data_IF_568991812518
#
_entry.id   IF_568991812518
#
_cell.length_a   1.000
_cell.length_b   1.000
_cell.length_c   1.000
_cell.angle_alpha   90.00
_cell.angle_beta   90.00
_cell.angle_gamma   90.00
#
_symmetry.space_group_name_H-M   'P 1'
#
loop_
_entity.id
_entity.type
_entity.pdbx_description
1 polymer ?
#
# COMPACT_ATOMS: atom_id res chain seq x y z
N UNK A 1 63.29 29.50 24.81
CA UNK A 1 62.54 29.33 25.53
C UNK A 1 61.23 28.96 25.30
N UNK A 2 61.46 27.43 26.32
CA UNK A 2 60.38 27.65 27.87
C UNK A 2 59.28 27.60 26.97
N UNK A 3 58.15 26.64 27.68
CA UNK A 3 58.17 25.54 28.32
C UNK A 3 56.55 25.32 28.23
N UNK A 4 55.58 24.43 28.97
CA UNK A 4 54.27 23.98 29.10
C UNK A 4 53.74 23.02 28.28
N UNK A 5 53.31 21.97 28.12
CA UNK A 5 52.87 20.51 28.69
C UNK A 5 51.54 20.74 28.91
N UNK A 6 50.81 20.21 28.39
CA UNK A 6 49.57 19.30 29.24
C UNK A 6 49.35 18.39 28.25
N UNK A 7 49.66 16.83 29.01
CA UNK A 7 49.28 15.57 28.39
C UNK A 7 47.86 15.11 28.93
N UNK A 8 46.98 14.72 27.98
CA UNK A 8 45.78 14.25 28.46
C UNK A 8 45.71 12.85 27.82
N UNK A 9 45.54 11.93 28.08
CA UNK A 9 45.22 10.56 28.10
C UNK A 9 43.63 10.54 27.39
N UNK A 10 43.08 10.19 26.96
CA UNK A 10 41.78 9.69 27.05
C UNK A 10 41.70 7.55 26.11
N UNK A 11 41.75 6.75 27.23
CA UNK A 11 41.22 5.54 27.11
C UNK A 11 40.17 6.05 26.48
N UNK A 12 39.30 5.20 25.22
CA UNK A 12 38.23 5.32 25.20
C UNK A 12 38.01 4.03 24.29
N UNK A 13 37.87 2.84 25.50
CA UNK A 13 37.59 1.68 24.44
C UNK A 13 36.40 1.12 23.61
N UNK A 14 36.79 0.42 22.61
CA UNK A 14 36.28 0.15 21.80
C UNK A 14 35.78 -1.36 22.28
N UNK A 15 34.99 -1.96 23.37
CA UNK A 15 34.23 -3.07 23.90
C UNK A 15 33.13 -2.79 24.02
N UNK A 16 32.15 -2.90 22.78
CA UNK A 16 30.75 -2.98 22.89
C UNK A 16 30.11 -3.21 21.57
N UNK A 17 30.49 -2.87 20.71
CA UNK A 17 29.89 -3.24 19.54
C UNK A 17 29.82 -4.34 18.69
N UNK A 18 30.79 -5.08 18.73
CA UNK A 18 30.69 -6.58 18.01
C UNK A 18 30.10 -7.30 18.76
N UNK A 19 29.49 -7.66 20.13
CA UNK A 19 29.01 -9.00 20.78
C UNK A 19 27.49 -8.77 20.88
N UNK A 20 26.76 -7.73 19.95
CA UNK A 20 25.71 -7.72 20.09
C UNK A 20 24.40 -8.79 19.23
N UNK A 21 25.54 -8.58 17.76
CA UNK A 21 24.28 -9.35 16.91
C UNK A 21 24.85 -10.78 16.64
N UNK A 22 25.50 -11.96 17.06
CA UNK A 22 25.43 -12.98 17.64
C UNK A 22 24.58 -13.39 18.56
N UNK A 23 24.14 -12.41 19.31
CA UNK A 23 22.88 -12.96 20.77
C UNK A 23 21.66 -13.11 20.03
N UNK A 24 21.20 -12.04 19.20
CA UNK A 24 20.03 -12.44 18.75
C UNK A 24 19.74 -13.32 17.97
N UNK A 25 20.29 -13.95 17.18
CA UNK A 25 20.09 -15.26 16.49
C UNK A 25 20.24 -16.25 16.89
N UNK A 26 21.32 -16.31 18.34
CA UNK A 26 21.15 -17.53 18.91
C UNK A 26 20.48 -17.54 20.12
N UNK A 27 19.46 -16.50 20.73
CA UNK A 27 17.97 -16.54 21.12
C UNK A 27 17.07 -17.04 20.46
N UNK A 28 16.95 -16.31 19.52
CA UNK A 28 15.68 -17.17 18.20
C UNK A 28 15.85 -18.13 17.93
N UNK A 29 16.97 -18.56 17.78
CA UNK A 29 17.41 -20.16 17.20
C UNK A 29 16.67 -21.13 18.90
N UNK A 30 17.17 -20.72 20.07
CA UNK A 30 16.83 -21.20 20.66
C UNK A 30 15.51 -21.78 21.64
N UNK A 31 14.56 -20.43 21.00
CA UNK A 31 12.97 -20.30 21.42
C UNK A 31 12.62 -21.14 20.28
N UNK A 32 12.54 -21.61 18.96
CA UNK A 32 11.99 -21.88 17.93
C UNK A 32 12.27 -23.65 18.30
N UNK A 33 13.63 -24.18 18.55
CA UNK A 33 13.52 -25.41 19.13
C UNK A 33 12.92 -25.77 20.23
N UNK A 34 12.98 -24.89 21.49
CA UNK A 34 12.49 -25.54 22.70
C UNK A 34 11.16 -25.39 22.52
N UNK A 35 10.64 -24.14 21.98
CA UNK A 35 8.75 -24.07 22.72
C UNK A 35 8.26 -24.50 21.45
N UNK A 36 8.39 -24.25 20.07
CA UNK A 36 7.99 -24.56 18.30
C UNK A 36 8.61 -25.57 18.08
N UNK A 37 9.26 -26.44 18.35
CA UNK A 37 9.76 -27.60 18.21
C UNK A 37 9.99 -27.60 16.61
N UNK A 38 10.47 -26.45 16.26
CA UNK A 38 10.59 -26.00 14.72
C UNK A 38 12.68 -25.91 14.74
N UNK A 39 12.68 -26.37 13.74
CA UNK A 39 14.27 -26.17 13.40
C UNK A 39 14.64 -25.08 11.95
N UNK A 40 14.94 -24.01 12.22
CA UNK A 40 15.33 -22.77 11.36
C UNK A 40 15.60 -23.44 10.31
N UNK A 41 17.23 -23.90 10.05
CA UNK A 41 17.70 -24.58 9.08
C UNK A 41 16.89 -25.28 8.35
N UNK A 42 15.27 -25.74 8.36
CA UNK A 42 14.58 -26.90 7.63
C UNK A 42 13.87 -26.09 6.46
N UNK A 43 13.78 -24.41 6.82
CA UNK A 43 12.34 -23.61 6.32
C UNK A 43 13.56 -22.46 5.38
N UNK A 44 15.29 -22.30 6.02
CA UNK A 44 15.68 -21.50 5.20
C UNK A 44 17.41 -21.89 5.26
N UNK A 45 17.75 -22.47 4.12
CA UNK A 45 19.12 -22.42 3.78
C UNK A 45 20.34 -21.25 4.13
N UNK A 46 19.81 -19.88 4.20
CA UNK A 46 19.91 -18.94 4.68
C UNK A 46 20.40 -18.22 5.83
N UNK A 47 21.53 -17.57 6.60
CA UNK A 47 21.26 -17.45 7.74
C UNK A 47 20.10 -15.77 8.04
N UNK A 48 20.25 -15.73 9.07
CA UNK A 48 18.87 -14.92 9.42
C UNK A 48 19.87 -13.30 8.98
N UNK A 49 19.39 -12.56 8.49
CA UNK A 49 19.73 -10.85 8.17
C UNK A 49 19.36 -10.24 9.35
N UNK A 50 19.65 -9.39 9.98
CA UNK A 50 18.93 -8.38 11.05
C UNK A 50 18.61 -7.47 9.71
N UNK A 51 17.02 -6.96 10.95
CA UNK A 51 16.22 -6.19 9.97
C UNK A 51 16.55 -5.10 9.55
N UNK A 52 17.81 -4.14 10.15
CA UNK A 52 18.48 -3.09 9.58
C UNK A 52 19.02 -3.43 8.47
N UNK A 53 19.89 -4.41 8.47
CA UNK A 53 20.48 -4.52 7.28
C UNK A 53 19.74 -5.17 5.66
N UNK A 54 18.50 -5.89 6.16
CA UNK A 54 17.46 -5.96 5.31
C UNK A 54 16.88 -4.95 4.45
N UNK A 55 16.38 -3.80 5.33
CA UNK A 55 16.03 -2.29 5.01
C UNK A 55 16.86 -1.75 4.20
N UNK A 56 18.45 -1.74 4.61
CA UNK A 56 19.35 -1.23 3.97
C UNK A 56 19.61 -1.88 2.13
N UNK A 57 19.38 -3.21 2.38
CA UNK A 57 19.54 -3.93 0.81
C UNK A 57 18.77 -3.62 -0.30
N UNK A 58 17.01 -3.33 0.95
CA UNK A 58 15.84 -3.36 0.16
C UNK A 58 15.96 -2.04 -0.65
N UNK A 59 16.33 -0.83 0.34
CA UNK A 59 16.74 0.44 -0.25
C UNK A 59 17.64 0.60 -1.47
N UNK A 60 18.59 -0.32 -1.55
CA UNK A 60 19.76 0.10 -2.29
C UNK A 60 19.05 -0.82 -3.81
N UNK A 61 18.10 -1.80 -3.40
CA UNK A 61 17.34 -2.75 -4.74
C UNK A 61 15.61 -1.71 -5.48
N UNK A 62 15.60 -0.53 -4.60
CA UNK A 62 14.64 0.47 -5.58
C UNK A 62 15.69 0.77 -6.67
N UNK A 63 15.74 -0.03 -8.07
CA UNK A 63 15.80 0.19 -8.94
C UNK A 63 14.77 1.54 -9.72
N UNK A 64 14.93 1.96 -9.83
CA UNK A 64 14.43 3.24 -10.77
C UNK A 64 13.98 2.45 -12.51
N UNK A 65 12.66 1.82 -12.42
CA UNK A 65 12.71 1.52 -13.30
C UNK A 65 12.44 2.48 -14.62
N UNK A 66 14.08 2.17 -15.51
CA UNK A 66 13.79 3.18 -16.33
C UNK A 66 13.21 2.55 -17.74
N UNK A 67 11.92 2.92 -17.76
CA UNK A 67 11.02 2.59 -18.77
C UNK A 67 11.91 3.33 -20.37
N UNK A 68 11.84 2.21 -21.12
CA UNK A 68 12.52 2.78 -22.48
C UNK A 68 11.23 2.94 -23.01
N UNK A 69 10.63 4.33 -23.23
CA UNK A 69 9.77 4.52 -23.80
C UNK A 69 10.39 4.37 -25.59
N UNK A 70 11.31 4.44 -25.80
CA UNK A 70 11.97 5.04 -27.58
C UNK A 70 12.04 3.18 -27.91
N UNK A 71 12.39 1.96 -26.94
CA UNK A 71 12.09 0.90 -27.52
C UNK A 71 10.60 0.36 -27.82
N UNK A 72 9.77 0.93 -26.36
CA UNK A 72 8.34 0.52 -26.25
C UNK A 72 7.27 0.94 -27.80
N UNK A 73 8.05 1.83 -28.18
CA UNK A 73 7.08 2.92 -29.29
C UNK A 73 7.59 1.67 -30.46
N UNK A 74 8.63 1.37 -30.69
CA UNK A 74 9.03 0.75 -32.36
C UNK A 74 8.06 0.09 -32.90
N UNK A 75 7.15 -0.43 -32.34
CA UNK A 75 6.06 -1.23 -32.82
C UNK A 75 4.96 -0.20 -33.97
N UNK A 76 4.52 0.46 -33.18
CA UNK A 76 3.75 1.39 -33.29
C UNK A 76 4.71 3.00 -34.14
N UNK A 77 5.76 3.36 -34.30
CA UNK A 77 6.08 4.32 -35.10
C UNK A 77 6.00 4.35 -36.93
N UNK A 78 5.71 3.15 -37.29
CA UNK A 78 5.63 3.00 -38.43
C UNK A 78 4.63 1.59 -39.27
N UNK A 79 3.29 2.15 -39.39
CA UNK A 79 2.18 1.03 -39.60
C UNK A 79 2.31 0.78 -40.66
N UNK A 80 2.90 1.24 -41.54
CA UNK A 80 3.44 1.52 -43.06
C UNK A 80 4.20 -0.26 -43.15
N UNK A 81 5.29 0.00 -42.51
CA UNK A 81 6.35 -1.15 -42.86
C UNK A 81 5.46 -2.75 -42.27
N UNK A 82 4.00 -2.96 -41.47
CA UNK A 82 3.55 -4.19 -42.16
C UNK A 82 2.96 -4.03 -43.10
N UNK A 83 2.90 -3.02 -43.85
CA UNK A 83 2.46 -3.53 -45.75
C UNK A 83 3.59 -4.05 -46.48
N UNK A 84 3.62 -5.09 -46.50
CA UNK A 84 4.08 -6.01 -46.90
C UNK A 84 3.67 -6.33 -48.34
N UNK A 85 3.79 -4.90 -49.56
CA UNK A 85 3.63 -4.41 -50.82
C UNK A 85 4.72 -4.45 -51.11
N UNK A 86 5.99 -5.63 -51.34
CA UNK A 86 7.28 -5.58 -52.36
C UNK A 86 6.30 -4.94 -53.71
N UNK A 87 6.72 -3.63 -54.04
CA UNK A 87 6.14 -3.18 -55.10
C UNK A 87 7.48 -3.69 -55.89
N UNK A 88 7.96 -4.93 -56.31
CA UNK A 88 9.15 -5.26 -57.25
C UNK A 88 8.01 -5.28 -58.56
N UNK A 89 8.02 -4.38 -59.53
CA UNK A 89 7.56 -3.77 -60.73
C UNK A 89 7.68 -5.60 -61.42
N UNK A 90 6.62 -6.02 -61.89
CA UNK A 90 6.96 -7.66 -62.56
C UNK A 90 6.73 -8.78 -61.86
N UNK A 91 6.58 -8.82 -60.22
CA UNK A 91 5.86 -10.08 -59.41
C UNK A 91 4.42 -10.62 -59.66
N UNK A 92 4.34 -11.42 -60.34
CA UNK A 92 3.19 -11.67 -60.54
C UNK A 92 2.26 -12.45 -58.96
N UNK A 93 1.93 -11.87 -58.60
CA UNK A 93 1.49 -12.08 -56.47
C UNK A 93 0.43 -12.86 -57.16
N UNK A 94 0.22 -14.37 -56.13
CA UNK A 94 -0.22 -15.41 -56.57
C UNK A 94 -1.77 -14.70 -55.42
N UNK A 95 -3.31 -15.16 -55.67
CA UNK A 95 -4.66 -15.06 -55.50
C UNK A 95 -4.61 -15.47 -53.94
N UNK A 96 -3.59 -16.75 -53.31
CA UNK A 96 -3.21 -17.03 -52.07
C UNK A 96 -2.32 -16.20 -51.33
N UNK A 97 -1.67 -15.47 -52.04
CA UNK A 97 -1.19 -14.32 -51.38
C UNK A 97 -1.75 -13.17 -51.10
N UNK A 98 -2.59 -12.54 -51.98
CA UNK A 98 -3.39 -11.56 -51.78
C UNK A 98 -4.38 -12.56 -50.46
N UNK A 99 -4.70 -13.37 -50.26
CA UNK A 99 -5.55 -13.59 -49.24
C UNK A 99 -5.01 -14.01 -48.07
N UNK A 100 -3.49 -14.62 -47.91
CA UNK A 100 -3.11 -14.48 -46.40
C UNK A 100 -2.98 -12.99 -46.16
N UNK A 101 -2.11 -12.31 -47.28
CA UNK A 101 -1.88 -10.79 -46.46
C UNK A 101 -3.30 -10.08 -46.16
N UNK A 102 -4.59 -10.35 -46.75
CA UNK A 102 -5.69 -9.41 -46.43
C UNK A 102 -6.00 -9.90 -44.86
N UNK A 103 -6.45 -11.11 -45.04
CA UNK A 103 -6.53 -12.08 -43.51
C UNK A 103 -5.73 -11.71 -42.49
N UNK A 104 -3.93 -11.27 -42.05
CA UNK A 104 -3.51 -10.46 -42.00
C UNK A 104 -3.75 -8.62 -41.28
N UNK A 105 -3.77 -8.57 -42.08
CA UNK A 105 -3.79 -7.03 -41.93
C UNK A 105 -5.15 -5.89 -42.42
N UNK A 106 -6.18 -6.90 -42.78
CA UNK A 106 -7.37 -6.14 -42.57
C UNK A 106 -7.51 -5.65 -41.02
N UNK A 107 -7.89 -4.23 -40.90
CA UNK A 107 -8.56 -3.53 -40.15
C UNK A 107 -9.76 -4.04 -39.52
N UNK A 108 -10.92 -4.73 -40.88
CA UNK A 108 -12.22 -4.85 -40.48
C UNK A 108 -12.35 -6.50 -39.32
N UNK A 109 -11.44 -7.11 -40.16
CA UNK A 109 -11.09 -8.41 -39.39
C UNK A 109 -10.53 -8.60 -38.02
N UNK A 110 -9.33 -7.04 -37.86
CA UNK A 110 -8.98 -7.29 -36.55
C UNK A 110 -9.54 -6.46 -36.11
N UNK A 111 -10.81 -5.88 -36.24
CA UNK A 111 -12.40 -4.94 -35.27
C UNK A 111 -12.96 -6.12 -34.49
N UNK A 112 -13.33 -6.82 -36.12
CA UNK A 112 -14.32 -8.23 -35.62
C UNK A 112 -13.79 -9.78 -34.84
N UNK A 113 -12.29 -9.70 -34.39
CA UNK A 113 -11.55 -10.35 -33.64
C UNK A 113 -12.10 -9.42 -32.07
N UNK A 114 -12.07 -8.05 -31.66
CA UNK A 114 -12.20 -7.13 -30.80
C UNK A 114 -13.20 -7.56 -30.42
N UNK A 115 -14.53 -7.70 -31.29
CA UNK A 115 -15.88 -7.39 -30.53
C UNK A 115 -16.23 -8.37 -29.82
N UNK A 116 -16.14 -9.52 -29.83
CA UNK A 116 -16.01 -10.64 -29.22
C UNK A 116 -15.54 -10.91 -27.25
N UNK A 117 -14.31 -9.96 -27.45
CA UNK A 117 -13.91 -9.42 -26.28
C UNK A 117 -14.46 -8.70 -25.44
N UNK A 118 -15.14 -7.59 -25.81
CA UNK A 118 -15.79 -6.50 -25.76
C UNK A 118 -17.37 -7.11 -24.94
N UNK A 119 -17.84 -7.72 -25.77
CA UNK A 119 -19.09 -8.47 -25.53
C UNK A 119 -18.87 -9.29 -24.28
N UNK A 120 -17.54 -10.09 -23.90
CA UNK A 120 -17.08 -11.10 -22.63
C UNK A 120 -16.97 -9.82 -21.59
N UNK A 121 -16.38 -8.77 -22.08
CA UNK A 121 -16.24 -7.71 -20.99
C UNK A 121 -17.06 -7.06 -20.70
N UNK A 122 -18.51 -6.72 -21.17
CA UNK A 122 -19.55 -6.52 -20.71
C UNK A 122 -20.48 -7.41 -19.77
N UNK A 123 -20.50 -9.08 -20.22
CA UNK A 123 -20.63 -9.96 -19.06
C UNK A 123 -20.18 -9.72 -17.83
N UNK A 124 -18.95 -9.94 -18.10
CA UNK A 124 -18.03 -10.09 -16.83
C UNK A 124 -18.32 -9.16 -15.76
N UNK A 125 -18.88 -7.38 -16.42
CA UNK A 125 -19.20 -6.57 -15.63
C UNK A 125 -20.25 -6.84 -15.08
N UNK A 126 -21.00 -7.25 -15.38
CA UNK A 126 -22.59 -7.54 -15.28
C UNK A 126 -22.55 -9.16 -13.91
N UNK A 127 -21.39 -9.87 -14.57
CA UNK A 127 -21.24 -10.88 -13.50
C UNK A 127 -20.17 -10.64 -11.88
N UNK A 128 -19.63 -9.39 -12.48
CA UNK A 128 -18.90 -9.11 -11.32
C UNK A 128 -19.74 -8.03 -10.23
N UNK A 129 -21.00 -7.81 -10.40
CA UNK A 129 -21.81 -7.33 -9.40
C UNK A 129 -22.32 -8.11 -9.10
N UNK A 130 -22.59 -9.09 -9.07
CA UNK A 130 -22.61 -10.62 -7.80
C UNK A 130 -21.56 -11.25 -7.27
N UNK A 131 -20.05 -10.79 -7.77
CA UNK A 131 -19.22 -11.64 -7.02
C UNK A 131 -18.96 -11.08 -5.35
N UNK A 132 -18.76 -12.18 -4.63
CA UNK A 132 -18.38 -11.44 -2.96
C UNK A 132 -17.19 -11.03 -2.76
N UNK A 133 -17.06 -9.92 -2.44
CA UNK A 133 -16.22 -8.80 -1.99
C UNK A 133 -15.90 -8.73 -0.72
N UNK A 134 -13.87 -8.68 -0.67
CA UNK A 134 -13.37 -8.47 0.74
C UNK A 134 -13.10 -7.22 0.80
N UNK A 135 -13.11 -6.54 1.69
CA UNK A 135 -12.86 -5.35 1.73
C UNK A 135 -12.35 -5.01 3.19
N UNK A 136 -11.49 -4.33 3.13
CA UNK A 136 -10.68 -3.52 4.48
C UNK A 136 -10.16 -2.48 4.19
N UNK A 137 -10.65 -1.52 5.49
CA UNK A 137 -10.37 -0.42 5.45
C UNK A 137 -9.83 0.52 6.52
N UNK A 138 -8.91 0.81 6.35
CA UNK A 138 -8.16 1.85 7.69
C UNK A 138 -8.65 3.44 7.80
N UNK A 139 -9.15 4.09 8.58
CA UNK A 139 -8.99 5.30 8.78
C UNK A 139 -8.64 6.14 9.80
N UNK A 140 -7.83 7.10 9.27
CA UNK A 140 -7.03 7.74 10.79
C UNK A 140 -7.69 9.17 10.38
N UNK A 141 -8.01 10.04 11.71
CA UNK A 141 -8.16 10.74 12.06
C UNK A 141 -7.75 11.38 13.40
N UNK A 142 -7.60 13.01 12.65
CA UNK A 142 -7.02 13.68 14.05
C UNK A 142 -7.81 15.01 13.95
N UNK A 143 -8.08 15.35 15.14
CA UNK A 143 -9.04 16.54 15.31
C UNK A 143 -8.92 17.52 16.53
N UNK A 144 -8.06 18.64 15.80
CA UNK A 144 -8.27 19.49 16.91
C UNK A 144 -9.28 20.65 17.17
N UNK A 145 -9.75 20.37 18.50
CA UNK A 145 -10.69 21.49 18.69
C UNK A 145 -10.38 22.36 19.74
N UNK A 146 -10.71 23.51 18.69
CA UNK A 146 -10.32 24.97 19.82
C UNK A 146 -11.23 25.06 20.70
N UNK A 147 -10.45 25.81 22.02
CA UNK A 147 -11.06 25.86 23.53
C UNK A 147 -12.20 26.21 23.65
N UNK A 148 -12.98 26.82 23.09
CA UNK A 148 -14.56 27.53 22.53
C UNK A 148 -15.70 26.28 22.11
N UNK A 149 -15.07 25.24 21.41
CA UNK A 149 -15.86 23.79 21.00
C UNK A 149 -15.97 22.76 21.90
N UNK A 150 -17.21 22.93 22.64
CA UNK A 150 -17.56 22.02 23.52
C UNK A 150 -18.81 22.04 23.98
N UNK A 151 -18.75 21.14 24.77
CA UNK A 151 -20.64 21.17 25.59
C UNK A 151 -21.02 22.02 26.44
N UNK A 152 -22.23 23.02 25.96
CA UNK A 152 -22.28 24.02 26.77
C UNK A 152 -23.55 23.86 27.78
N UNK A 153 -23.24 23.80 29.00
CA UNK A 153 -24.56 23.37 30.33
C UNK A 153 -24.77 24.59 30.50
N UNK A 154 -25.92 24.57 30.79
CA UNK A 154 -26.67 25.87 31.46
C UNK A 154 -26.28 25.72 32.79
N UNK A 155 -26.26 26.94 33.66
CA UNK A 155 -25.64 26.67 34.93
C UNK A 155 -27.15 26.80 35.72
N UNK A 156 -27.25 25.74 36.58
CA UNK A 156 -28.35 26.12 37.96
C UNK A 156 -28.50 27.08 39.01
N UNK A 157 -28.91 27.95 39.75
CA UNK A 157 -27.97 28.37 40.93
C UNK A 157 -29.19 29.41 41.38
N UNK A 158 -29.00 29.46 42.97
CA UNK A 158 -29.91 30.50 43.37
C UNK A 158 -29.82 31.67 42.90
N UNK A 159 -28.53 32.33 42.72
CA UNK A 159 -28.34 33.45 42.21
C UNK A 159 -29.32 34.36 40.78
N UNK A 160 -29.99 35.34 41.00
CA UNK A 160 -31.33 35.27 39.44
C UNK A 160 -30.24 36.22 38.63
N UNK A 161 -28.95 36.42 38.48
CA UNK A 161 -28.40 36.35 37.36
C UNK A 161 -27.01 35.52 36.80
N UNK A 162 -27.42 34.38 37.52
CA UNK A 162 -26.00 33.24 36.90
C UNK A 162 -27.63 32.13 36.60
N UNK A 163 -28.40 32.12 36.63
CA UNK A 163 -29.65 31.10 36.55
C UNK A 163 -29.98 31.35 35.41
N UNK A 164 -29.73 30.15 34.18
CA UNK A 164 -30.35 29.57 33.28
C UNK A 164 -28.89 30.47 32.08
N UNK A 165 -27.84 30.83 32.78
CA UNK A 165 -26.66 31.27 31.80
C UNK A 165 -25.58 30.09 31.38
N UNK A 166 -25.17 30.32 29.93
CA UNK A 166 -24.80 29.48 29.13
C UNK A 166 -23.21 29.32 29.67
N UNK A 167 -22.49 28.72 30.37
CA UNK A 167 -21.74 28.40 30.89
C UNK A 167 -20.42 27.43 30.21
N UNK A 168 -19.31 27.57 29.80
CA UNK A 168 -18.45 26.39 29.34
C UNK A 168 -17.34 25.89 30.55
N UNK A 169 -17.69 24.55 30.78
CA UNK A 169 -17.04 23.79 32.13
C UNK A 169 -15.35 24.12 31.96
N UNK A 170 -15.49 23.59 30.28
CA UNK A 170 -13.88 22.94 30.08
C UNK A 170 -13.02 24.09 29.37
N UNK A 171 -12.17 24.94 29.46
CA UNK A 171 -11.53 26.21 28.21
C UNK A 171 -10.06 25.91 27.88
N UNK A 172 -10.06 23.85 27.77
CA UNK A 172 -9.20 23.61 27.47
C UNK A 172 -9.05 23.42 25.74
N UNK A 173 -8.34 23.41 25.13
CA UNK A 173 -7.90 22.73 23.63
C UNK A 173 -8.23 21.13 23.55
N UNK A 174 -8.55 20.77 22.87
CA UNK A 174 -8.55 19.09 22.81
C UNK A 174 -8.51 18.71 21.82
N UNK A 175 -7.29 17.80 21.71
CA UNK A 175 -6.58 17.08 20.56
C UNK A 175 -7.17 15.78 20.90
N UNK A 176 -8.14 15.28 20.05
CA UNK A 176 -8.65 13.49 19.55
C UNK A 176 -8.00 13.06 18.38
N UNK A 177 -7.79 11.87 19.02
CA UNK A 177 -7.09 10.73 17.62
C UNK A 177 -8.17 9.73 17.31
N UNK A 178 -8.61 9.11 16.27
CA UNK A 178 -9.22 8.48 16.28
C UNK A 178 -8.49 7.27 14.93
N UNK A 179 -8.50 6.05 15.42
CA UNK A 179 -8.01 4.92 14.27
C UNK A 179 -9.43 4.17 14.08
N UNK A 180 -10.09 3.43 12.99
CA UNK A 180 -11.11 2.76 12.97
C UNK A 180 -10.09 1.90 11.91
N UNK A 181 -10.40 0.78 12.10
CA UNK A 181 -9.98 -0.21 11.14
C UNK A 181 -11.47 -0.98 11.37
N UNK A 182 -11.94 -1.52 10.09
CA UNK A 182 -13.17 -2.24 9.60
C UNK A 182 -12.51 -3.24 8.25
N UNK A 183 -12.64 -4.35 8.42
CA UNK A 183 -12.81 -5.44 7.81
C UNK A 183 -13.97 -6.53 7.47
N UNK A 184 -14.19 -6.77 6.63
CA UNK A 184 -15.20 -7.67 5.82
C UNK A 184 -16.06 -8.06 5.03
N UNK A 185 -16.80 -8.62 4.36
CA UNK A 185 -17.00 -9.80 3.18
C UNK A 185 -18.39 -9.30 2.71
N UNK A 186 -18.85 -8.38 1.75
CA UNK A 186 -20.00 -8.04 1.08
C UNK A 186 -20.57 -8.99 0.03
N UNK A 187 -21.19 -9.82 0.44
CA UNK A 187 -22.03 -10.69 -0.31
C UNK A 187 -23.57 -10.36 -1.21
N UNK A 188 -23.45 -9.98 -2.52
CA UNK A 188 -24.77 -9.67 -2.83
C UNK A 188 -25.81 -10.90 -2.89
N UNK A 189 -26.69 -10.92 -2.94
CA UNK A 189 -27.78 -11.92 -2.75
C UNK A 189 -28.36 -11.62 -4.38
N UNK A 190 -28.68 -13.02 -4.92
CA UNK A 190 -29.78 -13.48 -6.12
C UNK A 190 -30.70 -12.54 -5.87
N UNK A 191 -31.58 -12.39 -4.82
CA UNK A 191 -32.86 -12.03 -4.49
C UNK A 191 -32.90 -10.46 -4.80
N UNK A 192 -31.76 -9.50 -4.92
CA UNK A 192 -31.47 -8.37 -4.98
C UNK A 192 -31.14 -7.38 -3.87
N UNK A 193 -30.75 -8.04 -2.33
CA UNK A 193 -30.01 -7.80 -1.26
C UNK A 193 -28.58 -7.74 -1.93
N UNK A 194 -28.04 -7.12 -0.36
CA UNK A 194 -26.53 -7.49 -0.12
C UNK A 194 -26.49 -7.52 1.59
N UNK A 195 -25.62 -8.67 1.84
CA UNK A 195 -25.37 -8.86 3.23
C UNK A 195 -24.28 -8.86 3.65
N UNK A 196 -23.89 -8.01 4.63
CA UNK A 196 -22.20 -6.92 4.65
C UNK A 196 -22.44 -7.92 6.27
N UNK A 197 -20.40 -8.54 6.27
CA UNK A 197 -20.56 -9.35 7.64
C UNK A 197 -19.02 -8.21 8.06
N UNK A 198 -19.09 -8.08 8.79
CA UNK A 198 -17.89 -7.45 9.48
C UNK A 198 -17.14 -7.30 10.52
N UNK A 199 -15.88 -6.80 10.77
CA UNK A 199 -15.46 -7.01 12.28
C UNK A 199 -14.53 -5.39 12.62
N UNK A 200 -15.26 -4.75 12.89
CA UNK A 200 -14.99 -3.30 13.40
C UNK A 200 -14.24 -3.22 14.64
N UNK A 201 -12.74 -2.28 14.84
CA UNK A 201 -12.14 -2.23 15.41
C UNK A 201 -11.88 -0.50 15.39
N UNK A 202 -12.36 -0.07 16.74
CA UNK A 202 -12.38 1.34 16.83
C UNK A 202 -11.28 1.40 17.98
N UNK A 203 -10.42 1.82 18.29
CA UNK A 203 -9.66 2.68 19.02
C UNK A 203 -9.38 4.75 19.18
N UNK A 204 -10.21 5.34 20.23
CA UNK A 204 -10.21 6.55 20.80
C UNK A 204 -9.51 7.05 21.57
N UNK A 205 -8.36 7.98 21.50
CA UNK A 205 -7.69 8.21 22.57
C UNK A 205 -8.28 10.19 22.03
N UNK A 206 -8.67 10.32 23.40
CA UNK A 206 -9.08 11.55 23.85
C UNK A 206 -7.98 12.74 24.64
N UNK A 207 -7.38 13.24 24.09
CA UNK A 207 -5.68 14.29 25.18
C UNK A 207 -6.47 15.30 25.49
N UNK A 208 -6.60 15.03 27.00
CA UNK A 208 -7.12 16.67 27.22
C UNK A 208 -6.82 16.43 29.22
N UNK A 209 -7.25 17.90 29.54
CA UNK A 209 -6.35 17.51 31.04
C UNK A 209 -7.40 16.92 32.11
N UNK A 210 -8.66 16.50 31.48
CA UNK A 210 -9.83 15.68 32.26
C UNK A 210 -10.37 14.36 31.25
N UNK A 211 -9.48 14.31 30.72
CA UNK A 211 -9.95 12.53 29.54
C UNK A 211 -9.58 11.39 31.14
#
# INVERSE_FOLDING_TARGET
MTRWLVTLLALASPWGALLADEVTDTRARQRLEKTEGRALETYSPQPGLPLHDAVKRQQQRKSSVTVDLKSALKPFDSPESESIVPMAPGSQVTIADIRQRALQNNLQIKVAKMDPELARQSLREEQAKFDQVIFAYAKYAEKDTPAMAGDKVILKSDNALLNGELAKLNLDAQKKEFWDVEAGVKVPLRTGGTVTLSAPLENRQSLGKFA
#
